data_IF_411108630006
#
_entry.id   IF_411108630006
#
_cell.length_a   1.000
_cell.length_b   1.000
_cell.length_c   1.000
_cell.angle_alpha   90.00
_cell.angle_beta   90.00
_cell.angle_gamma   90.00
#
_symmetry.space_group_name_H-M   'P 1'
#
loop_
_entity.id
_entity.type
_entity.pdbx_description
1 polymer ?
#
# COMPACT_ATOMS: atom_id res chain seq x y z
N UNK A 1 -16.42 6.61 1.22
CA UNK A 1 -15.53 5.57 1.13
C UNK A 1 -13.99 6.97 0.71
N UNK A 2 -13.29 6.80 1.80
CA UNK A 2 -12.34 7.64 1.73
C UNK A 2 -10.94 6.90 1.44
N UNK A 3 -10.35 6.63 -0.20
CA UNK A 3 -9.14 5.77 -0.42
C UNK A 3 -7.94 6.46 -0.04
N UNK A 4 -7.11 5.98 0.95
CA UNK A 4 -5.35 6.53 1.40
C UNK A 4 -4.81 6.21 0.00
N UNK A 5 -4.41 7.22 -0.64
CA UNK A 5 -4.09 7.59 -1.95
C UNK A 5 -3.14 8.42 -1.67
N UNK A 6 -1.64 7.92 -1.60
CA UNK A 6 -0.41 8.77 -1.32
C UNK A 6 0.01 8.92 -2.85
N UNK A 7 0.73 9.95 -2.93
CA UNK A 7 1.39 10.88 -4.13
C UNK A 7 2.87 10.52 -4.16
N UNK A 8 3.76 10.52 -4.87
CA UNK A 8 4.85 10.50 -4.71
C UNK A 8 5.94 10.95 -5.93
N UNK A 9 5.80 12.05 -6.10
CA UNK A 9 6.58 12.96 -6.93
C UNK A 9 7.96 12.38 -7.01
N UNK A 10 8.35 11.92 -8.01
CA UNK A 10 9.79 11.59 -8.42
C UNK A 10 10.10 11.84 -9.55
N UNK A 11 11.19 12.45 -9.57
CA UNK A 11 11.96 13.12 -11.12
C UNK A 11 12.84 12.70 -11.81
N UNK A 12 13.61 11.60 -10.97
CA UNK A 12 14.38 10.83 -11.16
C UNK A 12 14.60 9.72 -10.25
N UNK A 13 14.31 8.34 -11.01
CA UNK A 13 14.32 6.76 -9.98
C UNK A 13 15.07 6.26 -10.48
N UNK A 14 16.14 5.69 -10.13
CA UNK A 14 17.05 4.62 -10.99
C UNK A 14 16.67 3.29 -10.38
N UNK A 15 16.20 3.02 -9.34
CA UNK A 15 15.56 1.67 -8.49
C UNK A 15 16.68 1.32 -7.39
N UNK A 16 16.70 -0.16 -7.20
CA UNK A 16 17.86 -0.71 -5.66
C UNK A 16 18.92 -0.46 -7.04
N UNK A 17 20.07 -1.12 -6.58
CA UNK A 17 21.52 -1.57 -7.29
C UNK A 17 20.75 -3.01 -7.40
N UNK A 18 21.14 -3.44 -8.77
CA UNK A 18 20.21 -5.11 -9.49
C UNK A 18 19.01 -4.86 -9.35
N UNK A 19 18.44 -3.68 -10.17
CA UNK A 19 17.07 -3.52 -10.38
C UNK A 19 16.77 -4.16 -11.86
N UNK A 20 16.00 -5.39 -11.89
CA UNK A 20 16.18 -5.65 -13.46
C UNK A 20 15.50 -4.96 -14.42
N UNK A 21 16.47 -5.20 -15.44
CA UNK A 21 15.77 -4.77 -16.97
C UNK A 21 14.80 -4.67 -17.29
N UNK A 22 13.99 -5.29 -17.25
CA UNK A 22 12.67 -6.16 -17.95
C UNK A 22 11.15 -5.73 -17.25
N UNK A 23 11.53 -5.25 -15.55
CA UNK A 23 10.76 -4.75 -14.65
C UNK A 23 10.47 -2.98 -14.88
N UNK A 24 9.18 -2.71 -14.55
CA UNK A 24 9.13 -1.12 -14.55
C UNK A 24 9.94 -0.27 -13.28
N UNK A 25 10.75 0.19 -13.50
CA UNK A 25 11.01 0.75 -12.22
C UNK A 25 10.14 1.63 -11.40
N UNK A 26 8.67 1.98 -11.66
CA UNK A 26 7.93 2.01 -10.92
C UNK A 26 7.12 1.47 -9.75
N UNK A 27 7.79 0.16 -10.08
CA UNK A 27 6.94 -0.61 -8.78
C UNK A 27 8.00 -0.66 -7.83
N UNK A 28 8.90 0.03 -7.54
CA UNK A 28 9.54 0.04 -6.24
C UNK A 28 8.50 1.92 -5.68
N UNK A 29 7.37 2.35 -6.52
CA UNK A 29 6.95 3.04 -5.68
C UNK A 29 4.95 2.67 -5.64
N UNK A 30 5.49 1.16 -5.38
CA UNK A 30 4.48 0.60 -5.35
C UNK A 30 4.94 -1.10 -4.50
N UNK A 31 4.67 -2.40 -5.12
CA UNK A 31 4.72 -3.36 -4.84
C UNK A 31 6.10 -3.61 -3.92
N UNK A 32 6.89 -2.93 -4.73
CA UNK A 32 8.49 -3.56 -4.14
C UNK A 32 9.37 -2.03 -3.54
N UNK A 33 7.81 -1.22 -2.96
CA UNK A 33 8.15 -0.16 -1.62
C UNK A 33 7.89 -0.35 -1.02
N UNK A 34 7.91 0.92 -0.59
CA UNK A 34 7.28 1.35 1.33
C UNK A 34 5.50 0.14 1.46
N UNK A 35 4.23 0.45 0.19
CA UNK A 35 3.37 -0.27 0.27
C UNK A 35 3.90 -2.00 0.45
N UNK A 36 4.92 -2.18 -0.22
CA UNK A 36 4.68 -3.57 -0.37
C UNK A 36 5.49 -3.78 0.76
N UNK A 37 6.21 -3.46 1.58
CA UNK A 37 6.99 -3.44 2.51
C UNK A 37 5.95 -3.36 3.86
N UNK A 38 4.85 -2.71 4.00
CA UNK A 38 3.96 -2.92 4.94
C UNK A 38 3.18 -3.67 5.00
N UNK A 39 2.46 -4.34 3.61
CA UNK A 39 1.94 -5.50 3.56
C UNK A 39 2.73 -6.77 4.23
N UNK A 40 4.09 -6.58 3.35
CA UNK A 40 4.80 -7.48 4.00
C UNK A 40 4.78 -7.86 5.26
N UNK A 41 5.23 -6.77 6.33
CA UNK A 41 5.19 -7.19 7.49
C UNK A 41 3.81 -7.10 8.31
N UNK A 42 2.76 -6.41 7.81
CA UNK A 42 1.44 -6.49 8.37
C UNK A 42 1.13 -8.37 8.12
N UNK A 43 1.46 -9.10 7.11
CA UNK A 43 0.85 -9.98 7.05
C UNK A 43 1.76 -11.15 7.63
N UNK A 44 3.05 -11.09 7.42
CA UNK A 44 3.60 -11.95 7.59
C UNK A 44 4.71 -11.91 8.84
N UNK A 45 4.68 -10.65 9.49
CA UNK A 45 5.40 -10.50 10.83
C UNK A 45 4.15 -10.57 11.91
N UNK A 46 2.96 -9.30 11.56
CA UNK A 46 1.93 -9.49 12.60
C UNK A 46 0.94 -10.29 13.11
N UNK A 47 0.50 -9.96 11.54
CA UNK A 47 -0.82 -11.50 11.48
C UNK A 47 -0.47 -12.54 11.41
N UNK A 48 0.59 -13.30 11.00
CA UNK A 48 1.10 -14.86 10.96
C UNK A 48 0.15 -15.62 10.50
N UNK A 49 -0.38 -15.40 9.60
CA UNK A 49 -1.81 -16.28 9.35
C UNK A 49 -1.59 -18.17 9.25
N UNK A 50 -2.35 -18.95 9.79
CA UNK A 50 -2.02 -20.19 9.43
C UNK A 50 -2.90 -20.79 8.45
N UNK A 51 -2.37 -22.09 8.27
CA UNK A 51 -3.10 -22.70 7.19
C UNK A 51 -4.73 -23.17 7.90
N UNK A 52 -5.82 -22.91 7.34
CA UNK A 52 -6.96 -22.48 7.72
C UNK A 52 -7.47 -21.63 8.24
N UNK A 53 -6.87 -20.18 8.61
CA UNK A 53 -7.42 -19.20 9.15
C UNK A 53 -7.78 -18.42 7.86
N UNK A 54 -8.97 -17.52 7.96
CA UNK A 54 -9.86 -17.09 7.05
C UNK A 54 -9.10 -15.18 7.53
N UNK A 55 -8.16 -14.67 6.62
CA UNK A 55 -7.69 -13.24 6.83
C UNK A 55 -8.69 -12.14 5.73
N UNK A 56 -9.21 -11.53 6.15
CA UNK A 56 -10.01 -10.07 5.89
C UNK A 56 -9.07 -9.35 5.41
N UNK A 57 -8.79 -8.83 4.68
CA UNK A 57 -7.93 -7.98 3.66
C UNK A 57 -8.57 -6.96 2.93
N UNK A 58 -8.73 -5.55 3.83
CA UNK A 58 -9.35 -4.39 3.50
C UNK A 58 -8.22 -3.24 2.68
N UNK A 59 -8.01 -3.91 2.18
CA UNK A 59 -6.60 -2.81 1.09
C UNK A 59 -7.51 -1.16 0.26
N UNK A 60 -8.27 -0.89 1.36
CA UNK A 60 -8.63 0.12 1.30
C UNK A 60 -9.04 1.09 2.49
N UNK A 61 -8.93 0.23 3.87
CA UNK A 61 -9.30 0.62 5.33
C UNK A 61 -8.38 0.43 6.35
N UNK A 62 -7.41 0.03 6.02
CA UNK A 62 -6.29 -0.49 7.34
C UNK A 62 -5.64 0.62 7.53
N UNK A 63 -5.14 0.67 8.85
CA UNK A 63 -4.19 1.58 9.45
C UNK A 63 -4.20 3.34 8.75
N UNK A 64 -3.51 3.51 7.48
CA UNK A 64 -3.41 4.52 7.06
C UNK A 64 -4.64 4.78 6.08
N UNK A 65 -5.39 4.70 5.97
CA UNK A 65 -6.57 4.71 5.22
C UNK A 65 -7.96 5.45 6.06
N UNK A 66 -8.04 5.03 7.09
CA UNK A 66 -8.51 4.91 8.53
C UNK A 66 -7.96 7.04 8.52
N UNK A 67 -6.83 6.91 8.81
CA UNK A 67 -5.89 7.97 9.22
C UNK A 67 -5.90 9.35 8.33
N UNK A 68 -5.76 8.77 7.72
CA UNK A 68 -6.23 9.75 6.12
C UNK A 68 -7.39 10.61 5.77
N UNK A 69 -8.59 10.02 6.37
CA UNK A 69 -9.57 10.72 6.41
C UNK A 69 -9.83 11.29 7.26
N UNK A 70 -9.14 11.53 8.83
CA UNK A 70 -9.23 12.22 9.26
C UNK A 70 -8.19 13.63 9.69
N UNK A 71 -6.80 13.07 8.78
CA UNK A 71 -5.84 14.68 8.85
C UNK A 71 -6.72 16.12 8.58
N UNK A 72 -7.82 15.86 7.43
CA UNK A 72 -8.19 17.21 6.95
C UNK A 72 -9.73 17.75 7.89
N UNK A 73 -10.05 16.91 8.75
CA UNK A 73 -11.26 17.45 9.49
C UNK A 73 -10.99 18.05 10.50
N UNK A 74 -12.11 19.15 10.43
CA UNK A 74 -11.73 20.41 10.78
C UNK A 74 -12.57 19.66 12.38
N UNK A 75 -13.33 18.91 12.44
CA UNK A 75 -14.22 18.35 13.78
C UNK A 75 -14.05 16.55 13.99
N UNK A 76 -14.12 15.94 15.23
CA UNK A 76 -14.15 14.84 14.87
C UNK A 76 -14.66 13.88 14.35
N UNK A 77 -13.94 12.89 13.33
CA UNK A 77 -15.16 12.28 12.38
C UNK A 77 -15.92 10.97 13.20
N UNK A 78 -17.05 11.47 12.80
CA UNK A 78 -18.31 10.20 13.55
C UNK A 78 -18.13 9.12 12.62
N UNK A 79 -18.28 7.74 13.49
CA UNK A 79 -18.38 6.47 12.49
C UNK A 79 -19.11 5.04 13.83
N UNK A 80 -19.03 4.33 13.55
CA UNK A 80 -19.65 3.38 14.29
C UNK A 80 -18.51 2.81 15.14
N UNK A 81 -18.99 2.25 16.72
CA UNK A 81 -18.03 1.82 17.85
C UNK A 81 -17.62 0.55 17.13
N UNK A 82 -16.34 0.42 17.28
CA UNK A 82 -15.31 -1.23 16.81
C UNK A 82 -15.55 -1.91 17.97
N UNK A 83 -15.46 -1.23 19.07
CA UNK A 83 -15.16 -1.86 20.36
C UNK A 83 -15.84 -2.85 20.77
N UNK A 84 -17.11 -3.24 20.66
CA UNK A 84 -18.09 -3.88 20.60
C UNK A 84 -17.84 -5.62 19.96
N UNK A 85 -17.48 -5.07 18.38
CA UNK A 85 -16.89 -6.60 17.82
C UNK A 85 -15.78 -6.86 18.09
N UNK A 86 -14.74 -6.25 18.39
CA UNK A 86 -13.57 -6.56 18.72
C UNK A 86 -13.30 -7.26 20.26
N UNK A 87 -14.64 -7.02 20.59
CA UNK A 87 -15.14 -7.49 22.13
C UNK A 87 -15.45 -9.06 21.86
N UNK A 88 -16.65 -8.99 21.33
CA UNK A 88 -17.45 -10.08 21.02
C UNK A 88 -16.94 -11.09 19.91
N UNK A 89 -15.48 -10.90 18.84
CA UNK A 89 -15.29 -11.48 17.89
C UNK A 89 -13.92 -11.78 18.37
N UNK A 90 -13.31 -11.12 19.72
CA UNK A 90 -11.98 -11.51 20.13
C UNK A 90 -10.83 -10.75 19.02
N UNK A 91 -11.50 -9.88 18.20
CA UNK A 91 -10.19 -9.65 17.13
C UNK A 91 -9.17 -8.69 17.95
N UNK A 92 -7.99 -8.71 17.22
CA UNK A 92 -7.08 -8.12 17.53
C UNK A 92 -6.81 -6.57 16.83
N UNK A 93 -6.62 -5.43 17.35
CA UNK A 93 -6.54 -4.20 16.21
C UNK A 93 -4.62 -3.90 16.85
N UNK A 94 -3.81 -3.72 15.51
CA UNK A 94 -2.37 -3.36 16.12
C UNK A 94 -2.13 -2.47 15.11
N UNK A 95 -2.02 -1.23 15.47
CA UNK A 95 -1.28 0.34 14.80
C UNK A 95 0.51 -0.63 13.97
N UNK A 96 0.71 -0.18 13.22
CA UNK A 96 2.52 -0.21 13.10
C UNK A 96 2.82 0.58 12.34
N UNK A 97 4.06 1.51 12.82
CA UNK A 97 5.18 1.97 11.17
C UNK A 97 5.94 0.53 11.03
N UNK A 98 6.27 0.70 9.48
CA UNK A 98 7.33 -0.30 8.83
C UNK A 98 8.94 -0.11 9.32
N UNK A 99 8.62 1.12 10.11
CA UNK A 99 10.26 1.71 10.43
C UNK A 99 10.92 1.36 11.37
N UNK A 100 10.08 -0.19 12.09
CA UNK A 100 10.24 -0.78 13.28
C UNK A 100 11.74 -1.60 12.73
N UNK A 101 10.98 -2.21 10.66
CA UNK A 101 12.21 -3.36 10.48
C UNK A 101 13.08 -2.82 9.70
N UNK A 102 13.33 -1.29 9.59
CA UNK A 102 14.26 -0.81 8.65
C UNK A 102 15.81 -1.41 8.62
N UNK A 103 16.05 -2.13 9.30
CA UNK A 103 17.29 -2.96 9.17
C UNK A 103 17.03 -4.14 8.18
N UNK A 104 15.85 -4.56 8.21
CA UNK A 104 15.75 -5.60 7.68
C UNK A 104 15.26 -5.17 5.59
N UNK A 105 14.94 -4.40 5.74
CA UNK A 105 14.55 -3.41 4.38
C UNK A 105 15.25 -4.25 3.29
N UNK A 106 16.44 -4.06 3.28
CA UNK A 106 17.68 -4.91 2.16
C UNK A 106 17.32 -5.84 1.65
N UNK A 107 16.65 -7.09 2.23
CA UNK A 107 16.70 -8.25 2.15
C UNK A 107 15.22 -8.61 2.19
N UNK A 108 14.74 -7.72 2.96
CA UNK A 108 12.94 -8.43 2.55
C UNK A 108 12.33 -7.54 0.64
N UNK A 109 13.21 -6.19 0.06
CA UNK A 109 13.34 -5.40 -0.86
C UNK A 109 13.57 -6.50 -2.32
N UNK A 110 14.63 -7.26 -2.09
CA UNK A 110 15.04 -8.72 -2.64
C UNK A 110 14.37 -9.42 -2.86
N UNK A 111 13.50 -10.03 -2.09
CA UNK A 111 12.89 -11.14 -1.59
C UNK A 111 11.61 -10.71 -2.34
N UNK A 112 11.36 -9.22 -2.00
CA UNK A 112 9.41 -9.05 -3.12
C UNK A 112 10.03 -9.08 -4.85
N UNK A 113 10.95 -8.51 -4.89
CA UNK A 113 11.31 -8.46 -6.00
C UNK A 113 11.75 -9.97 -6.61
N UNK A 114 12.22 -10.78 -6.16
CA UNK A 114 11.89 -12.54 -6.65
C UNK A 114 10.56 -12.32 -7.15
N UNK A 115 9.84 -12.64 -5.72
CA UNK A 115 8.09 -12.91 -5.91
C UNK A 115 7.22 -11.89 -7.11
N UNK A 116 8.04 -10.48 -7.89
CA UNK A 116 7.47 -10.11 -8.86
C UNK A 116 7.96 -10.89 -10.36
N UNK A 117 9.54 -11.28 -9.96
CA UNK A 117 9.75 -11.77 -11.02
C UNK A 117 9.46 -13.04 -11.14
N UNK A 118 9.34 -14.16 -10.08
CA UNK A 118 8.23 -15.49 -10.22
C UNK A 118 7.11 -15.31 -10.50
N UNK A 119 6.47 -14.29 -10.75
CA UNK A 119 4.89 -14.10 -11.03
C UNK A 119 4.41 -14.30 -9.57
N UNK A 120 4.36 -14.67 -8.56
CA UNK A 120 3.90 -14.85 -7.36
C UNK A 120 3.32 -13.38 -6.34
N UNK A 121 3.85 -12.10 -6.95
CA UNK A 121 3.66 -10.80 -6.57
C UNK A 121 2.97 -10.89 -7.88
N UNK A 122 1.62 -10.40 -8.06
CA UNK A 122 1.07 -9.72 -9.22
C UNK A 122 0.73 -8.43 -8.47
N UNK A 123 1.52 -7.44 -9.37
CA UNK A 123 0.70 -5.95 -9.53
C UNK A 123 0.09 -5.23 -11.05
N UNK A 124 -0.60 -4.48 -10.67
CA UNK A 124 -1.08 -3.76 -11.61
C UNK A 124 -0.72 -2.28 -11.86
N UNK A 125 -0.64 -1.44 -12.66
CA UNK A 125 -0.42 -0.08 -12.79
C UNK A 125 -1.72 0.55 -13.73
N UNK A 126 -2.03 1.56 -13.45
CA UNK A 126 -2.82 2.45 -14.10
C UNK A 126 -2.12 3.85 -14.69
N UNK A 127 -1.47 3.58 -16.07
CA UNK A 127 -0.68 4.43 -16.60
C UNK A 127 -1.41 5.67 -16.93
N UNK A 128 -0.79 6.77 -16.77
CA UNK A 128 -1.86 8.57 -17.20
C UNK A 128 -0.43 8.93 -18.22
N UNK A 129 -0.17 8.66 -19.17
CA UNK A 129 0.18 9.49 -20.53
C UNK A 129 0.60 10.98 -20.43
N UNK A 130 1.50 11.55 -20.45
CA UNK A 130 1.06 13.55 -20.51
C UNK A 130 1.80 13.91 -19.29
N UNK A 131 2.46 14.88 -18.90
CA UNK A 131 2.45 15.59 -17.93
C UNK A 131 1.05 16.82 -17.63
N UNK A 132 0.41 16.77 -18.66
CA UNK A 132 -0.66 18.20 -18.87
C UNK A 132 -2.35 17.06 -18.30
N UNK A 133 -1.79 15.54 -18.59
CA UNK A 133 -3.33 14.87 -18.09
C UNK A 133 -2.96 14.63 -16.50
N UNK A 134 -2.30 15.52 -15.68
CA UNK A 134 -2.20 15.14 -14.24
C UNK A 134 -2.94 15.51 -13.46
N UNK A 135 -3.91 16.72 -14.01
CA UNK A 135 -5.43 17.54 -12.85
C UNK A 135 -6.37 15.89 -13.07
N UNK A 136 -6.50 15.49 -14.40
CA UNK A 136 -7.25 14.84 -14.86
C UNK A 136 -7.21 13.55 -14.02
N UNK A 137 -5.85 13.27 -13.94
CA UNK A 137 -5.46 11.62 -13.49
C UNK A 137 -5.69 12.01 -11.97
N UNK A 138 -5.23 12.91 -11.31
CA UNK A 138 -5.53 13.05 -9.79
C UNK A 138 -7.17 13.15 -9.60
N UNK A 139 -7.69 14.12 -10.25
CA UNK A 139 -9.76 13.52 -9.99
C UNK A 139 -9.94 12.43 -10.21
N UNK A 140 -9.25 11.54 -11.36
CA UNK A 140 -10.28 9.78 -11.66
C UNK A 140 -9.51 9.15 -10.42
N UNK A 141 -8.15 9.66 -9.57
CA UNK A 141 -7.71 8.70 -8.36
C UNK A 141 -8.60 9.03 -7.67
N UNK A 142 -9.28 10.55 -6.90
CA UNK A 142 -9.90 10.55 -6.47
C UNK A 142 -11.81 9.58 -6.14
N UNK A 143 -12.19 9.47 -7.44
CA UNK A 143 -13.38 8.97 -7.79
C UNK A 143 -13.49 7.81 -7.88
N UNK A 144 -12.28 7.13 -7.45
CA UNK A 144 -11.94 5.66 -7.56
C UNK A 144 -11.69 5.25 -9.00
N UNK A 145 -10.92 6.01 -9.83
CA UNK A 145 -11.35 5.32 -11.61
C UNK A 145 -10.15 4.51 -11.79
N UNK A 146 -8.74 4.86 -10.74
CA UNK A 146 -7.59 3.67 -10.96
C UNK A 146 -8.17 2.18 -10.17
N UNK A 147 -7.34 1.63 -10.58
CA UNK A 147 -7.11 -0.17 -10.41
C UNK A 147 -5.62 0.03 -10.06
N UNK A 148 -5.02 -0.70 -9.10
CA UNK A 148 -3.34 -0.41 -8.50
C UNK A 148 -3.06 1.11 -8.46
N UNK A 149 -1.76 0.94 -8.78
CA UNK A 149 -0.79 2.04 -8.75
C UNK A 149 -0.68 3.35 -9.48
N UNK A 150 -1.27 4.41 -9.65
CA UNK A 150 -1.87 5.42 -10.63
C UNK A 150 -0.03 5.80 -10.68
N UNK A 151 0.41 6.07 -11.90
CA UNK A 151 1.69 6.71 -12.56
C UNK A 151 1.54 7.38 -13.64
N UNK A 152 1.98 8.59 -14.00
CA UNK A 152 2.19 9.82 -14.73
C UNK A 152 3.22 9.61 -15.61
N UNK A 153 3.05 8.99 -16.72
CA UNK A 153 4.96 9.08 -17.59
C UNK A 153 4.41 10.50 -18.89
#
# INVERSE_FOLDING_TARGET
MVVAKSWTMVRHFEGAPNWPDHLPKSLALGAVGMPGLTAYFGLLEICKPKEGDVVLVNCAAGAVGSAISMYNDSVPSTGPYIQPYILLKQLRVEGFFDDRWKNQYPEILEQLLQWVTEGKLKFHEHIINGFENMPAGFIGILNGENTGKAIIK
#
